data_IF_158216770353
#
_entry.id   IF_158216770353
#
_cell.length_a   1.000
_cell.length_b   1.000
_cell.length_c   1.000
_cell.angle_alpha   90.00
_cell.angle_beta   90.00
_cell.angle_gamma   90.00
#
_symmetry.space_group_name_H-M   'P 1'
#
loop_
_entity.id
_entity.type
_entity.pdbx_description
1 polymer ?
#
# COMPACT_ATOMS: atom_id res chain seq x y z
N UNK A 1 -6.31 15.83 17.45
CA UNK A 1 -7.78 16.44 16.97
C UNK A 1 -8.70 15.43 16.05
N UNK A 2 -9.65 16.24 16.01
CA UNK A 2 -10.76 15.36 15.28
C UNK A 2 -10.61 15.75 14.07
N UNK A 3 -10.23 15.05 13.06
CA UNK A 3 -9.98 15.22 11.15
C UNK A 3 -11.16 16.67 10.73
N UNK A 4 -10.93 17.22 9.98
CA UNK A 4 -11.78 18.24 9.50
C UNK A 4 -12.84 17.31 8.64
N UNK A 5 -13.82 16.74 8.87
CA UNK A 5 -15.25 16.12 8.29
C UNK A 5 -15.11 16.91 6.82
N UNK A 6 -14.94 18.02 6.31
CA UNK A 6 -14.73 17.99 4.75
C UNK A 6 -15.90 18.69 4.59
N UNK A 7 -15.74 19.54 3.47
CA UNK A 7 -16.83 19.78 2.96
C UNK A 7 -17.15 18.90 1.31
N UNK A 8 -18.24 18.07 1.58
CA UNK A 8 -18.88 17.50 0.16
C UNK A 8 -18.70 18.72 -0.71
N UNK A 9 -18.22 18.49 -2.09
CA UNK A 9 -18.26 19.26 -2.99
C UNK A 9 -19.13 18.51 -4.09
N UNK A 10 -20.10 20.33 -4.42
CA UNK A 10 -21.00 19.83 -5.49
C UNK A 10 -21.10 19.25 -6.65
N UNK A 11 -21.39 18.20 -6.68
CA UNK A 11 -21.28 16.86 -8.01
C UNK A 11 -21.50 17.99 -9.45
N UNK A 12 -22.22 18.81 -9.86
CA UNK A 12 -21.73 20.06 -10.78
C UNK A 12 -21.23 20.96 -10.65
N UNK A 13 -19.92 21.28 -10.07
CA UNK A 13 -19.16 22.27 -9.71
C UNK A 13 -17.83 21.86 -11.12
N UNK A 14 -17.33 22.71 -11.45
CA UNK A 14 -15.94 22.42 -12.34
C UNK A 14 -15.22 21.90 -11.82
N UNK A 15 -14.85 21.47 -10.09
CA UNK A 15 -14.22 20.96 -9.72
C UNK A 15 -14.06 19.61 -9.35
N UNK A 16 -15.44 19.30 -9.10
CA UNK A 16 -15.71 17.93 -9.13
C UNK A 16 -15.70 17.23 -10.77
N UNK A 17 -15.92 18.08 -11.31
CA UNK A 17 -16.40 17.79 -13.08
C UNK A 17 -14.95 16.78 -13.43
N UNK A 18 -13.94 18.01 -13.20
CA UNK A 18 -12.18 18.03 -13.51
C UNK A 18 -11.78 16.75 -12.57
N UNK A 19 -12.34 16.50 -11.35
CA UNK A 19 -11.27 15.50 -10.55
C UNK A 19 -12.23 14.26 -11.11
N UNK A 20 -13.63 13.89 -11.70
CA UNK A 20 -14.00 12.55 -12.05
C UNK A 20 -13.42 12.38 -13.65
N UNK A 21 -13.17 13.21 -14.00
CA UNK A 21 -12.50 13.09 -15.76
C UNK A 21 -10.75 12.65 -15.53
N UNK A 22 -10.19 13.05 -14.37
CA UNK A 22 -8.96 12.60 -13.99
C UNK A 22 -8.71 11.62 -13.37
N UNK A 23 -9.67 10.99 -12.36
CA UNK A 23 -10.03 10.02 -12.18
C UNK A 23 -10.50 9.12 -12.86
N UNK A 24 -11.34 8.91 -14.06
CA UNK A 24 -11.50 7.95 -14.88
C UNK A 24 -10.34 7.88 -16.01
N UNK A 25 -9.66 8.75 -16.12
CA UNK A 25 -8.01 9.03 -16.84
C UNK A 25 -6.86 8.10 -16.01
N UNK A 26 -6.82 7.64 -15.22
CA UNK A 26 -5.73 7.26 -13.76
C UNK A 26 -6.19 6.00 -14.10
N UNK A 27 -7.44 5.73 -14.16
CA UNK A 27 -8.37 3.75 -14.43
C UNK A 27 -8.12 3.39 -15.81
N UNK A 28 -8.06 4.67 -16.77
CA UNK A 28 -7.55 3.90 -18.10
C UNK A 28 -6.13 4.11 -18.15
N UNK A 29 -5.70 4.57 -17.74
CA UNK A 29 -3.59 4.14 -17.67
C UNK A 29 -3.23 3.09 -16.26
N UNK A 30 -3.98 3.04 -15.75
CA UNK A 30 -3.90 1.75 -14.69
C UNK A 30 -5.40 0.92 -14.09
N UNK A 31 -5.51 0.04 -15.15
CA UNK A 31 -6.39 -0.52 -15.71
C UNK A 31 -6.67 -1.73 -14.29
N UNK A 32 -7.72 -1.58 -13.69
CA UNK A 32 -8.44 -2.71 -12.34
C UNK A 32 -9.83 -2.99 -12.31
N UNK A 33 -10.29 -4.33 -12.00
CA UNK A 33 -11.31 -4.67 -11.83
C UNK A 33 -12.03 -4.26 -9.99
N UNK A 34 -10.99 -3.90 -9.20
CA UNK A 34 -11.68 -3.20 -8.29
C UNK A 34 -11.50 -1.45 -8.65
N UNK A 35 -12.78 -1.26 -8.23
CA UNK A 35 -12.92 0.45 -7.76
C UNK A 35 -14.08 0.70 -6.47
N UNK A 36 -13.37 0.86 -5.77
CA UNK A 36 -13.80 1.55 -4.41
C UNK A 36 -14.30 3.25 -4.16
N UNK A 37 -14.04 3.70 -5.16
CA UNK A 37 -14.42 4.85 -4.67
C UNK A 37 -15.82 5.23 -5.00
N UNK A 38 -16.61 5.98 -4.03
CA UNK A 38 -17.80 5.97 -3.89
C UNK A 38 -18.56 6.82 -4.33
N UNK A 39 -17.98 7.52 -5.88
CA UNK A 39 -18.43 9.07 -5.80
C UNK A 39 -18.64 10.08 -4.91
N UNK A 40 -17.97 9.56 -3.79
CA UNK A 40 -18.70 11.32 -2.73
C UNK A 40 -16.74 11.88 -2.67
N UNK A 41 -16.91 13.07 -3.57
CA UNK A 41 -15.34 13.97 -3.24
C UNK A 41 -15.55 15.06 -2.01
N UNK A 42 -15.15 15.45 -1.33
CA UNK A 42 -14.95 16.01 -0.03
C UNK A 42 -13.79 17.28 0.07
N UNK A 43 -13.98 18.36 -0.05
CA UNK A 43 -13.00 19.68 0.17
C UNK A 43 -12.67 19.94 1.37
N UNK A 44 -11.21 19.68 2.08
CA UNK A 44 -10.84 20.09 3.64
C UNK A 44 -9.77 21.25 3.05
N UNK A 45 -10.04 21.85 4.34
CA UNK A 45 -9.16 22.99 4.24
C UNK A 45 -8.12 23.38 5.27
N UNK A 46 -7.97 22.04 6.27
CA UNK A 46 -6.27 21.28 6.51
C UNK A 46 -6.53 19.65 6.56
N UNK A 47 -4.73 19.95 6.66
CA UNK A 47 -4.31 18.65 6.97
C UNK A 47 -3.44 18.20 5.48
N UNK A 48 -3.49 16.70 5.18
CA UNK A 48 -2.80 16.31 4.21
C UNK A 48 -3.41 16.65 2.37
N UNK A 49 -2.70 16.36 1.88
CA UNK A 49 -3.14 16.86 0.44
C UNK A 49 -3.99 16.26 -0.24
N UNK A 50 -4.55 15.18 -0.15
CA UNK A 50 -5.58 14.24 -0.85
C UNK A 50 -5.52 12.68 0.84
N UNK A 51 -6.40 11.89 1.01
CA UNK A 51 -6.81 10.98 1.38
C UNK A 51 -7.85 10.38 1.03
N UNK A 52 -7.76 8.57 0.79
CA UNK A 52 -8.86 7.51 0.48
C UNK A 52 -9.26 7.45 2.15
N UNK A 53 -10.54 7.46 1.99
CA UNK A 53 -11.09 6.67 3.19
C UNK A 53 -12.01 4.96 2.66
N UNK A 54 -11.14 3.91 2.99
CA UNK A 54 -11.00 2.18 2.25
C UNK A 54 -12.30 1.97 3.16
N UNK A 55 -12.97 2.43 4.07
CA UNK A 55 -14.72 2.15 4.77
C UNK A 55 -15.81 2.49 3.57
N UNK A 56 -15.26 3.96 3.61
CA UNK A 56 -16.72 4.86 2.71
C UNK A 56 -16.61 4.64 1.83
N UNK A 57 -15.46 4.52 0.82
CA UNK A 57 -15.03 4.83 -0.81
C UNK A 57 -14.82 6.35 -0.87
N UNK A 58 -14.64 7.54 -0.17
CA UNK A 58 -14.90 8.60 0.03
C UNK A 58 -13.24 9.05 -0.66
N UNK A 59 -13.23 10.00 -1.37
CA UNK A 59 -11.51 11.19 -1.69
C UNK A 59 -11.82 12.24 -0.85
N UNK A 60 -10.99 12.81 -0.13
CA UNK A 60 -10.68 14.14 0.13
C UNK A 60 -9.62 14.45 -0.53
N UNK A 61 -9.89 15.62 -0.78
CA UNK A 61 -8.86 16.44 -1.29
C UNK A 61 -8.51 17.84 -0.61
N UNK A 62 -7.36 18.57 -0.26
CA UNK A 62 -7.29 19.70 0.10
C UNK A 62 -7.57 20.99 -0.95
N UNK A 63 -8.23 21.49 -0.49
CA UNK A 63 -9.25 23.02 -1.42
C UNK A 63 -8.45 23.36 -2.16
N UNK A 64 -7.20 24.34 -0.94
CA UNK A 64 -6.14 25.56 -1.73
C UNK A 64 -5.63 24.16 -2.09
N UNK A 65 -4.75 23.85 -2.28
CA UNK A 65 -3.42 22.80 -2.64
C UNK A 65 -3.53 21.33 -3.96
N UNK A 66 -5.01 21.34 -3.80
CA UNK A 66 -4.96 20.69 -5.09
C UNK A 66 -6.23 20.73 -5.68
N UNK A 67 -7.44 21.21 -5.11
CA UNK A 67 -9.13 21.52 -5.99
C UNK A 67 -9.00 22.92 -6.71
N UNK A 68 -8.42 23.85 -6.37
CA UNK A 68 -7.92 25.44 -6.99
C UNK A 68 -7.03 24.95 -7.90
N UNK A 69 -6.15 23.90 -8.13
CA UNK A 69 -5.61 24.22 -9.18
C UNK A 69 -5.62 22.60 -10.47
N UNK A 70 -7.10 21.66 -9.71
CA UNK A 70 -7.48 21.09 -11.15
C UNK A 70 -8.64 22.19 -11.58
N UNK A 71 -7.81 23.38 -13.11
CA UNK A 71 -8.50 23.92 -13.48
C UNK A 71 -8.53 23.22 -15.62
N UNK A 72 -8.38 22.41 -15.54
CA UNK A 72 -7.95 21.81 -16.81
C UNK A 72 -6.66 22.12 -17.75
N UNK A 73 -6.88 21.82 -19.02
CA UNK A 73 -6.08 21.75 -19.97
C UNK A 73 -5.82 23.33 -20.37
N UNK A 74 -4.51 23.88 -20.52
CA UNK A 74 -4.51 25.40 -20.50
C UNK A 74 -4.60 26.34 -19.50
N UNK A 75 -4.49 25.60 -18.21
CA UNK A 75 -4.64 27.35 -17.15
C UNK A 75 -3.48 27.71 -17.15
N UNK A 76 -3.57 29.18 -16.07
CA UNK A 76 -2.43 30.00 -16.14
C UNK A 76 -2.20 29.76 -15.00
N UNK A 77 -2.12 28.79 -13.64
CA UNK A 77 -1.86 28.50 -12.62
C UNK A 77 -0.16 27.72 -12.72
N UNK A 78 0.43 28.00 -11.55
CA UNK A 78 1.68 27.61 -11.12
C UNK A 78 1.87 26.20 -11.74
N UNK A 79 2.98 25.77 -12.48
CA UNK A 79 3.06 24.40 -13.07
C UNK A 79 3.03 23.81 -12.12
N UNK A 80 4.03 24.44 -10.99
CA UNK A 80 4.38 22.99 -9.84
C UNK A 80 3.50 22.71 -9.02
N UNK A 81 2.41 23.86 -8.86
CA UNK A 81 0.99 23.47 -7.64
C UNK A 81 0.40 22.51 -8.68
N UNK A 82 0.32 22.64 -10.31
CA UNK A 82 -0.53 21.76 -11.02
C UNK A 82 -0.14 20.71 -11.16
N UNK A 83 1.20 20.07 -10.96
CA UNK A 83 1.98 19.17 -11.02
C UNK A 83 1.24 18.18 -9.74
N UNK A 84 1.52 18.95 -8.59
CA UNK A 84 1.25 18.73 -7.28
C UNK A 84 -0.55 17.75 -7.02
N UNK A 85 -0.76 18.58 -7.79
CA UNK A 85 -2.22 18.35 -7.23
C UNK A 85 -2.38 17.30 -8.63
N UNK A 86 -2.24 16.92 -9.55
CA UNK A 86 -2.30 15.56 -10.78
C UNK A 86 -2.09 14.64 -9.74
N UNK A 87 -0.64 14.67 -9.42
CA UNK A 87 -0.38 13.94 -8.70
C UNK A 87 -1.01 12.97 -7.57
N UNK A 88 -1.10 13.88 -6.61
CA UNK A 88 -2.51 13.70 -5.62
C UNK A 88 -3.31 12.51 -6.28
N UNK A 89 -4.16 13.51 -7.18
CA UNK A 89 -5.40 12.64 -7.89
C UNK A 89 -4.77 11.22 -8.58
N UNK A 90 -3.67 11.33 -8.89
CA UNK A 90 -3.35 9.64 -9.48
C UNK A 90 -3.25 8.75 -8.37
N UNK A 91 -2.22 9.77 -7.09
CA UNK A 91 -2.38 8.80 -6.05
C UNK A 91 -3.73 8.23 -4.98
N UNK A 92 -4.62 9.55 -4.84
CA UNK A 92 -5.29 8.88 -4.28
C UNK A 92 -6.32 7.60 -5.14
N UNK A 93 -6.43 7.86 -6.45
CA UNK A 93 -6.91 6.91 -7.68
C UNK A 93 -6.03 5.52 -7.56
N UNK A 94 -4.89 5.57 -7.03
CA UNK A 94 -4.07 3.99 -6.79
C UNK A 94 -4.77 3.26 -5.66
N UNK A 95 -5.27 4.32 -4.92
CA UNK A 95 -6.00 3.40 -3.45
C UNK A 95 -7.35 2.93 -3.68
N UNK A 96 -7.62 3.88 -4.14
CA UNK A 96 -9.39 3.48 -5.14
C UNK A 96 -9.09 1.88 -5.24
N UNK A 97 -8.49 1.73 -6.47
CA UNK A 97 -8.36 0.51 -7.26
C UNK A 97 -7.47 -0.58 -6.75
N UNK A 98 -6.76 -0.42 -5.39
CA UNK A 98 -6.28 -1.58 -4.92
C UNK A 98 -7.33 -2.46 -3.62
N UNK A 99 -7.45 -3.82 -3.71
CA UNK A 99 -8.39 -4.47 -2.49
C UNK A 99 -7.21 -3.67 -1.42
N UNK A 100 -7.56 -3.75 -0.09
CA UNK A 100 -7.16 -3.63 0.82
C UNK A 100 -6.63 -5.30 1.86
N UNK A 101 -7.66 -6.12 1.30
CA UNK A 101 -7.45 -7.37 2.73
C UNK A 101 -7.13 -8.76 1.37
N UNK A 102 -6.76 -9.42 2.40
CA UNK A 102 -6.78 -10.88 1.86
C UNK A 102 -6.65 -12.03 2.87
N UNK A 103 -7.98 -11.78 2.91
CA UNK A 103 -8.27 -13.18 4.21
C UNK A 103 -7.73 -14.59 4.51
N UNK A 104 -7.76 -15.13 2.89
CA UNK A 104 -7.17 -16.28 2.80
C UNK A 104 -6.29 -16.55 2.42
N UNK A 105 -4.91 -15.71 2.34
CA UNK A 105 -3.67 -15.73 1.88
C UNK A 105 -2.80 -16.09 2.98
N UNK A 106 -1.88 -17.00 3.05
CA UNK A 106 -1.11 -17.00 4.22
C UNK A 106 0.12 -16.05 4.30
N UNK A 107 0.42 -15.44 3.69
CA UNK A 107 1.18 -14.12 3.38
C UNK A 107 0.90 -13.09 3.74
N UNK A 108 -0.67 -12.65 3.48
CA UNK A 108 -1.10 -11.33 4.22
C UNK A 108 -0.19 -10.93 5.43
N UNK A 109 0.08 -9.79 5.24
CA UNK A 109 0.85 -9.05 6.80
C UNK A 109 -0.25 -7.75 7.01
N UNK A 110 -0.92 -7.95 7.70
CA UNK A 110 -1.88 -7.11 8.42
C UNK A 110 -1.41 -6.40 9.80
N UNK A 111 -0.27 -4.90 9.21
CA UNK A 111 0.39 -4.42 9.89
C UNK A 111 0.53 -3.21 9.47
N UNK A 112 0.93 -1.96 9.97
CA UNK A 112 1.49 -0.75 10.00
C UNK A 112 2.33 -0.35 9.02
N UNK A 113 3.29 -1.47 8.62
CA UNK A 113 4.31 -1.69 7.70
C UNK A 113 3.72 -1.77 6.28
N UNK A 114 2.94 -2.72 6.18
CA UNK A 114 1.89 -2.97 4.86
C UNK A 114 1.28 -1.00 4.36
N UNK A 115 0.78 -0.66 5.20
CA UNK A 115 0.52 0.84 4.85
C UNK A 115 1.44 1.34 4.59
N UNK A 116 3.00 1.92 5.05
CA UNK A 116 3.82 2.22 4.64
C UNK A 116 4.62 1.46 3.36
N UNK A 117 4.70 0.77 3.32
CA UNK A 117 4.50 -0.16 1.81
C UNK A 117 3.56 0.57 0.87
N UNK A 118 2.25 0.50 1.11
CA UNK A 118 1.48 0.62 -0.02
C UNK A 118 1.56 2.37 -0.42
N UNK A 119 2.05 3.33 0.84
CA UNK A 119 2.05 4.80 0.22
C UNK A 119 3.29 5.03 -0.75
N UNK A 120 4.53 4.14 0.18
CA UNK A 120 5.79 3.84 -0.80
C UNK A 120 5.90 4.00 -2.18
N UNK A 121 4.87 2.08 -2.50
CA UNK A 121 4.61 2.33 -3.67
C UNK A 121 3.98 2.83 -4.12
N UNK A 122 2.69 3.30 -4.13
CA UNK A 122 1.44 4.42 -5.07
C UNK A 122 2.15 5.58 -5.28
N UNK A 123 3.29 6.43 -4.29
CA UNK A 123 4.02 7.20 -4.90
C UNK A 123 5.00 6.96 -5.79
N UNK A 124 5.76 6.04 -5.48
CA UNK A 124 6.83 5.63 -6.38
C UNK A 124 5.85 5.59 -7.93
N UNK A 125 5.22 4.76 -7.93
CA UNK A 125 4.20 4.67 -9.43
C UNK A 125 3.86 6.23 -9.86
N UNK A 126 2.90 6.77 -8.89
CA UNK A 126 2.91 8.30 -9.22
C UNK A 126 3.31 9.14 -10.00
N UNK A 127 5.57 9.34 -9.25
CA UNK A 127 6.34 9.62 -9.82
C UNK A 127 6.50 9.40 -11.23
N UNK A 128 6.34 7.86 -11.46
CA UNK A 128 6.55 7.38 -12.97
C UNK A 128 5.35 7.69 -13.75
N UNK A 129 4.16 7.64 -13.53
CA UNK A 129 3.04 7.56 -14.50
C UNK A 129 2.54 8.87 -14.09
N UNK A 130 2.90 10.13 -13.66
CA UNK A 130 2.79 11.44 -13.95
C UNK A 130 2.76 12.17 -15.06
N UNK A 131 3.12 11.83 -15.75
CA UNK A 131 3.94 12.45 -17.18
C UNK A 131 2.88 11.81 -18.42
N UNK A 132 2.61 10.61 -18.74
CA UNK A 132 1.41 9.77 -18.86
C UNK A 132 0.46 10.59 -18.77
N UNK A 133 -0.01 10.50 -17.42
CA UNK A 133 -1.22 10.96 -16.75
C UNK A 133 -1.46 12.44 -17.04
N UNK A 134 -0.89 13.22 -17.23
CA UNK A 134 -0.76 14.86 -17.88
C UNK A 134 -0.78 14.94 -19.29
N UNK A 135 0.11 14.15 -19.86
CA UNK A 135 -0.11 13.65 -21.30
C UNK A 135 -1.67 13.69 -22.28
N UNK A 136 -1.93 12.38 -20.96
CA UNK A 136 -3.70 11.95 -20.95
C UNK A 136 -4.53 13.29 -20.54
N UNK A 137 -4.48 13.78 -19.63
CA UNK A 137 -5.23 14.38 -19.18
C UNK A 137 -5.02 15.93 -20.08
N UNK A 138 -3.98 16.18 -20.65
CA UNK A 138 -4.07 17.54 -21.81
C UNK A 138 -3.30 18.29 -21.09
N UNK A 139 -2.95 18.77 -19.96
CA UNK A 139 -2.36 19.41 -18.68
C UNK A 139 -0.36 19.57 -19.30
N UNK A 140 -0.08 20.81 -20.07
CA UNK A 140 1.05 20.84 -20.41
C UNK A 140 2.34 20.40 -19.14
N UNK A 141 3.22 20.26 -19.64
CA UNK A 141 4.54 19.87 -19.11
C UNK A 141 4.51 19.84 -17.83
N UNK A 142 3.37 19.21 -16.69
CA UNK A 142 4.34 19.30 -15.28
C UNK A 142 5.61 18.46 -15.18
N UNK A 143 6.32 19.42 -14.07
CA UNK A 143 7.40 18.29 -13.14
C UNK A 143 6.98 18.13 -11.90
N UNK A 144 7.27 17.00 -11.08
CA UNK A 144 7.17 17.14 -9.61
C UNK A 144 8.70 17.29 -8.90
N UNK A 145 8.73 18.38 -8.41
CA UNK A 145 9.87 18.58 -7.48
C UNK A 145 10.45 17.65 -6.43
N UNK A 146 9.45 17.39 -5.77
CA UNK A 146 9.36 15.91 -4.95
C UNK A 146 8.27 15.43 -4.93
N UNK A 147 8.43 14.14 -4.50
CA UNK A 147 7.59 12.87 -3.91
C UNK A 147 6.66 13.57 -2.41
N UNK A 148 5.74 13.60 -2.02
CA UNK A 148 4.79 13.95 -1.30
C UNK A 148 5.32 13.02 0.25
N UNK A 149 5.89 11.53 0.20
CA UNK A 149 6.95 10.81 0.74
C UNK A 149 7.73 10.34 1.05
N UNK A 150 8.46 11.43 0.47
CA UNK A 150 10.04 11.22 0.13
C UNK A 150 10.94 9.69 0.63
N UNK A 151 10.46 9.67 2.49
CA UNK A 151 10.92 8.69 3.16
C UNK A 151 10.62 7.26 2.66
N UNK A 152 9.29 7.17 2.32
CA UNK A 152 8.55 5.97 2.01
C UNK A 152 8.88 5.83 0.61
N UNK A 153 8.56 6.38 -0.33
CA UNK A 153 9.38 6.42 -1.76
C UNK A 153 10.67 5.78 -1.67
N UNK A 154 11.52 6.64 -0.85
CA UNK A 154 13.39 6.24 -0.86
C UNK A 154 13.37 4.43 -0.40
N UNK A 155 12.70 4.66 0.48
CA UNK A 155 12.87 2.74 1.36
C UNK A 155 12.17 1.76 0.14
N UNK A 156 11.12 2.34 -0.08
CA UNK A 156 10.57 1.06 -1.20
C UNK A 156 11.05 1.12 -2.84
N UNK A 157 12.14 2.15 -2.95
CA UNK A 157 12.96 2.12 -4.10
C UNK A 157 14.26 0.95 -3.72
N UNK A 158 15.00 1.26 -2.53
CA UNK A 158 15.79 0.22 -2.08
C UNK A 158 15.59 -1.11 -2.22
N UNK A 159 14.01 -1.12 -1.44
CA UNK A 159 13.71 -2.54 -1.94
C UNK A 159 13.36 -3.00 -3.44
N UNK A 160 12.73 -2.47 -3.91
CA UNK A 160 12.39 -2.63 -5.31
C UNK A 160 13.88 -2.82 -6.18
N UNK A 161 14.45 -2.68 -5.81
CA UNK A 161 16.15 -2.69 -6.55
C UNK A 161 16.71 -3.86 -6.08
N UNK A 162 17.10 -4.10 -4.91
CA UNK A 162 16.89 -5.32 -4.20
C UNK A 162 16.79 -6.99 -4.57
N UNK A 163 15.17 -6.52 -4.54
CA UNK A 163 13.90 -7.71 -5.04
C UNK A 163 14.98 -7.59 -6.49
N UNK A 164 14.18 -6.77 -7.42
CA UNK A 164 14.42 -7.11 -8.94
C UNK A 164 15.95 -7.72 -9.10
N UNK A 165 17.31 -7.20 -8.31
CA UNK A 165 18.32 -7.86 -9.13
C UNK A 165 18.81 -7.29 -10.30
N UNK A 166 20.19 -7.37 -10.53
CA UNK A 166 20.81 -6.39 -11.38
C UNK A 166 20.04 -6.69 -13.26
N UNK A 167 19.71 -7.97 -13.59
CA UNK A 167 18.79 -8.19 -14.45
C UNK A 167 17.70 -7.56 -14.63
N UNK A 168 17.04 -7.60 -13.05
CA UNK A 168 15.11 -7.17 -12.79
C UNK A 168 15.01 -5.45 -13.17
N UNK A 169 13.54 -5.50 -13.60
CA UNK A 169 13.19 -4.24 -14.06
C UNK A 169 12.06 -3.81 -12.36
N UNK A 170 12.58 -3.02 -11.59
CA UNK A 170 12.26 -2.77 -10.21
C UNK A 170 10.84 -1.99 -10.43
N UNK A 171 10.37 -0.91 -11.38
CA UNK A 171 9.62 -0.88 -11.90
C UNK A 171 8.20 -1.39 -12.41
N UNK A 172 8.62 -2.22 -12.91
CA UNK A 172 7.53 -3.79 -13.61
C UNK A 172 7.47 -4.23 -11.89
N UNK A 173 8.16 -4.75 -11.25
CA UNK A 173 8.08 -4.93 -10.22
C UNK A 173 6.69 -4.16 -9.16
N UNK A 174 7.47 -2.99 -8.89
CA UNK A 174 6.41 -1.84 -8.56
C UNK A 174 4.91 -2.26 -8.78
N UNK A 175 4.95 -2.29 -10.35
CA UNK A 175 3.51 -2.11 -11.28
C UNK A 175 2.93 -3.42 -10.46
N UNK A 176 3.74 -4.68 -10.55
CA UNK A 176 2.72 -5.91 -9.94
C UNK A 176 2.11 -5.44 -8.67
N UNK A 177 3.46 -5.11 -7.86
CA UNK A 177 3.19 -5.14 -6.39
C UNK A 177 1.73 -4.06 -5.98
N UNK A 178 1.65 -2.94 -6.71
CA UNK A 178 0.77 -1.84 -6.49
C UNK A 178 -0.70 -2.55 -6.70
N UNK A 179 -0.71 -3.74 -7.70
CA UNK A 179 -1.97 -4.43 -8.06
C UNK A 179 -2.77 -5.53 -7.23
N UNK A 180 -1.64 -5.30 -6.16
CA UNK A 180 -1.90 -6.82 -5.22
C UNK A 180 -3.11 -5.88 -4.01
N UNK A 181 -3.46 -6.83 -3.38
CA UNK A 181 -4.30 -6.36 -2.03
C UNK A 181 -3.31 -5.93 -1.27
N UNK A 182 -3.43 -4.77 -0.50
CA UNK A 182 -2.76 -4.40 0.40
C UNK A 182 -1.47 -5.17 1.11
N UNK A 183 -2.13 -5.79 1.92
CA UNK A 183 -1.92 -7.15 3.13
C UNK A 183 -0.80 -8.03 2.16
N UNK A 184 -1.22 -7.94 0.48
CA UNK A 184 -0.13 -9.08 -0.29
C UNK A 184 1.06 -8.42 -0.70
N UNK A 185 1.34 -6.72 -0.67
CA UNK A 185 2.60 -6.06 -1.65
C UNK A 185 3.88 -6.52 -1.37
N UNK A 186 4.01 -7.02 0.12
CA UNK A 186 5.54 -7.67 0.87
C UNK A 186 5.68 -8.95 -0.26
N UNK A 187 4.36 -9.93 -0.30
CA UNK A 187 4.55 -11.30 -0.67
C UNK A 187 4.71 -11.08 -2.37
N UNK A 188 4.31 -10.02 -3.45
CA UNK A 188 4.71 -10.00 -4.71
C UNK A 188 6.10 -9.54 -4.61
N UNK A 189 6.83 -8.36 -3.39
CA UNK A 189 8.22 -8.52 -3.57
C UNK A 189 9.29 -9.77 -3.32
N UNK A 190 8.96 -10.63 -2.14
CA UNK A 190 9.42 -11.68 -1.61
C UNK A 190 9.17 -12.83 -2.62
N UNK A 191 8.42 -12.79 -3.77
CA UNK A 191 8.32 -13.80 -4.55
C UNK A 191 9.50 -13.43 -5.92
N UNK A 192 9.65 -12.17 -5.99
CA UNK A 192 10.84 -11.62 -7.00
C UNK A 192 12.16 -11.99 -6.33
N UNK A 193 12.41 -12.07 -5.03
CA UNK A 193 13.45 -12.71 -4.14
C UNK A 193 13.37 -14.06 -4.39
N UNK A 194 12.49 -14.63 -4.16
CA UNK A 194 12.70 -16.05 -4.77
C UNK A 194 13.40 -16.49 -6.09
N UNK A 195 12.14 -16.23 -6.77
CA UNK A 195 12.69 -15.89 -8.35
C UNK A 195 14.40 -15.94 -8.99
N UNK A 196 14.72 -14.64 -8.36
CA UNK A 196 16.08 -14.08 -8.71
C UNK A 196 17.34 -14.63 -8.00
N UNK A 197 16.82 -15.14 -6.55
CA UNK A 197 18.64 -15.42 -5.94
C UNK A 197 17.99 -16.35 -4.95
N UNK A 198 16.72 -17.52 -5.14
CA UNK A 198 16.50 -18.72 -4.45
C UNK A 198 16.22 -19.59 -5.50
N UNK A 199 15.51 -19.84 -6.37
CA UNK A 199 15.18 -20.20 -7.24
C UNK A 199 16.12 -21.53 -7.89
N UNK A 200 17.06 -21.72 -7.26
CA UNK A 200 17.79 -22.81 -7.55
C UNK A 200 17.91 -23.71 -6.39
N UNK A 201 17.59 -23.36 -5.02
CA UNK A 201 17.86 -23.66 -3.69
C UNK A 201 16.55 -24.17 -2.87
N UNK A 202 15.11 -23.30 -3.27
CA UNK A 202 13.80 -23.05 -2.90
C UNK A 202 13.31 -24.36 -3.89
N UNK A 203 12.77 -25.65 -3.40
CA UNK A 203 11.98 -26.57 -4.58
C UNK A 203 10.63 -25.45 -5.61
N UNK A 204 10.37 -26.02 -6.66
CA UNK A 204 9.33 -25.55 -6.91
C UNK A 204 8.18 -26.08 -6.70
N UNK A 205 7.74 -26.81 -5.89
CA UNK A 205 7.01 -26.68 -4.78
C UNK A 205 6.00 -25.81 -4.49
N UNK A 206 5.02 -25.54 -4.82
CA UNK A 206 3.94 -24.36 -4.22
C UNK A 206 4.28 -24.05 -2.63
N UNK A 207 3.93 -24.90 -1.89
CA UNK A 207 4.39 -24.78 -0.59
C UNK A 207 5.55 -24.64 0.21
N UNK A 208 6.82 -25.21 -0.51
CA UNK A 208 8.23 -24.82 -0.09
C UNK A 208 8.28 -23.25 -0.88
N UNK A 209 7.75 -22.51 -1.98
CA UNK A 209 8.00 -21.09 -2.43
C UNK A 209 7.24 -20.12 -1.19
N UNK A 210 5.87 -20.96 -1.06
CA UNK A 210 4.91 -20.17 0.13
C UNK A 210 5.77 -19.78 1.55
N UNK A 211 6.12 -21.01 1.39
CA UNK A 211 7.33 -20.70 2.98
C UNK A 211 8.32 -19.97 3.03
N UNK A 212 9.36 -19.99 2.19
CA UNK A 212 10.24 -19.18 1.77
C UNK A 212 9.67 -17.57 1.80
N UNK A 213 8.99 -17.37 1.14
CA UNK A 213 8.11 -16.17 0.93
C UNK A 213 7.96 -15.70 2.34
N UNK A 214 7.47 -16.54 2.62
CA UNK A 214 6.59 -15.70 4.57
C UNK A 214 8.17 -15.58 5.29
N UNK A 215 9.20 -16.57 5.27
CA UNK A 215 10.16 -15.92 5.88
C UNK A 215 10.76 -14.36 5.24
N UNK A 216 10.73 -14.05 4.12
CA UNK A 216 11.19 -12.98 3.87
C UNK A 216 10.43 -11.54 4.01
N UNK A 217 8.98 -12.20 3.74
CA UNK A 217 7.65 -10.69 4.11
C UNK A 217 8.13 -10.81 6.35
N UNK A 218 8.47 -11.46 6.48
CA UNK A 218 8.74 -11.47 8.28
C UNK A 218 9.95 -10.95 8.24
N UNK A 219 11.34 -10.41 7.38
CA UNK A 219 11.85 -9.81 6.93
C UNK A 219 11.87 -8.56 7.15
N UNK A 220 11.58 -8.08 6.10
CA UNK A 220 10.80 -7.48 5.63
C UNK A 220 10.23 -6.25 6.04
N UNK A 221 9.26 -6.93 6.76
CA UNK A 221 7.93 -6.24 7.34
C UNK A 221 8.42 -5.75 8.59
N UNK A 222 9.39 -5.02 9.23
CA UNK A 222 9.30 -4.85 10.54
C UNK A 222 8.97 -3.64 10.88
N UNK A 223 9.44 -3.55 12.19
CA UNK A 223 8.96 -2.51 12.91
C UNK A 223 9.15 -0.66 12.66
N UNK A 224 9.98 -0.65 11.90
CA UNK A 224 11.09 0.94 10.98
C UNK A 224 9.79 1.52 10.03
N UNK A 225 9.28 0.14 9.33
CA UNK A 225 8.54 0.63 8.72
C UNK A 225 7.26 2.02 9.00
N UNK A 226 6.60 1.62 10.31
CA UNK A 226 5.54 1.94 11.39
C UNK A 226 5.92 3.67 10.54
N UNK A 227 5.12 4.04 10.42
CA UNK A 227 5.51 5.95 10.36
C UNK A 227 6.05 6.65 9.34
N UNK A 228 7.11 5.67 8.26
CA UNK A 228 7.25 6.43 7.32
C UNK A 228 6.41 7.19 6.37
N UNK A 229 5.36 6.70 6.17
CA UNK A 229 4.24 7.53 5.14
C UNK A 229 3.85 8.82 5.99
N UNK A 230 4.66 9.31 7.31
CA UNK A 230 4.41 10.80 7.93
C UNK A 230 6.05 10.89 7.77
N UNK A 231 7.00 10.64 7.83
CA UNK A 231 8.21 10.96 7.33
C UNK A 231 8.31 11.44 6.36
N UNK A 232 9.09 13.08 6.28
CA UNK A 232 9.35 13.67 5.12
C UNK A 232 10.92 13.63 4.93
N UNK A 233 11.62 13.00 5.97
CA UNK A 233 13.14 13.62 5.44
C UNK A 233 13.11 11.73 4.49
N UNK A 234 14.20 12.31 3.44
CA UNK A 234 14.82 10.91 3.00
C UNK A 234 15.50 10.17 3.78
N UNK A 235 16.43 10.31 4.86
CA UNK A 235 17.57 9.99 5.22
C UNK A 235 16.73 9.00 6.20
N UNK A 236 15.85 8.99 6.80
CA UNK A 236 15.28 7.96 7.60
C UNK A 236 14.33 7.01 6.34
N UNK A 237 14.24 7.19 5.41
CA UNK A 237 13.71 6.33 4.06
C UNK A 237 14.86 5.38 3.65
N UNK A 238 16.09 6.20 3.34
CA UNK A 238 17.23 5.24 3.69
C UNK A 238 17.81 4.61 4.38
N UNK A 239 17.47 4.74 6.26
CA UNK A 239 17.79 3.76 7.21
C UNK A 239 17.26 2.91 7.11
N UNK A 240 15.22 2.86 6.47
CA UNK A 240 15.08 1.77 6.65
C UNK A 240 15.27 1.03 5.25
N UNK A 241 15.35 1.53 4.14
CA UNK A 241 15.78 0.59 3.33
C UNK A 241 16.77 -0.26 3.36
N UNK A 242 17.81 0.33 3.90
CA UNK A 242 19.27 -0.52 4.44
C UNK A 242 18.90 -1.33 5.06
N UNK A 243 18.35 -1.02 6.25
CA UNK A 243 17.91 -2.22 7.28
C UNK A 243 17.24 -3.34 6.69
N UNK A 244 15.91 -2.76 5.99
CA UNK A 244 15.55 -4.61 4.82
C UNK A 244 16.12 -4.61 4.17
N UNK A 245 16.84 -4.36 3.18
CA UNK A 245 18.05 -4.99 2.85
C UNK A 245 19.11 -5.92 3.40
N UNK A 246 19.46 -5.57 4.39
CA UNK A 246 20.40 -5.86 5.85
C UNK A 246 19.67 -7.31 6.08
N UNK A 247 18.59 -7.57 6.43
CA UNK A 247 17.70 -8.30 7.20
C UNK A 247 16.96 -9.16 5.70
N UNK A 248 17.08 -8.84 4.83
CA UNK A 248 16.65 -9.68 3.42
C UNK A 248 17.95 -10.87 3.14
N UNK A 249 18.87 -10.31 3.08
CA UNK A 249 20.13 -11.18 2.84
C UNK A 249 20.41 -12.62 3.99
N UNK A 250 20.62 -11.97 5.19
CA UNK A 250 20.46 -12.85 6.69
C UNK A 250 18.82 -13.56 6.24
N UNK A 251 18.30 -13.26 5.76
CA UNK A 251 16.79 -14.07 5.18
C UNK A 251 17.28 -15.11 4.53
N UNK A 252 17.59 -14.64 3.26
CA UNK A 252 18.44 -15.58 2.06
C UNK A 252 19.35 -16.88 2.56
N UNK A 253 19.80 -15.92 3.51
CA UNK A 253 21.43 -17.18 3.64
C UNK A 253 20.19 -18.33 4.73
N UNK A 254 19.26 -18.01 5.71
CA UNK A 254 18.95 -18.90 6.57
C UNK A 254 17.89 -19.84 5.32
N UNK A 255 17.26 -19.52 4.49
CA UNK A 255 16.69 -20.23 3.86
C UNK A 255 17.26 -20.84 2.89
N UNK A 256 18.57 -20.28 2.67
CA UNK A 256 19.68 -21.35 1.86
C UNK A 256 20.27 -22.30 2.90
N UNK A 257 20.46 -21.85 3.65
CA UNK A 257 21.25 -22.77 4.85
C UNK A 257 19.84 -24.27 4.94
N UNK A 258 18.75 -24.06 5.11
CA UNK A 258 17.82 -24.32 5.57
C UNK A 258 17.29 -25.99 4.16
N UNK A 259 17.57 -25.13 3.44
CA UNK A 259 17.14 -26.37 2.07
C UNK A 259 18.22 -27.22 1.81
N UNK A 260 19.68 -26.21 1.79
CA UNK A 260 21.17 -27.58 2.20
C UNK A 260 21.07 -28.53 2.80
N UNK A 261 20.49 -28.27 4.41
CA UNK A 261 20.50 -28.98 5.33
C UNK A 261 19.26 -30.02 5.09
N UNK A 262 18.16 -29.88 4.91
CA UNK A 262 17.06 -30.46 5.05
C UNK A 262 15.87 -29.67 3.83
N UNK A 263 15.93 -30.75 2.58
CA UNK A 263 15.64 -30.06 1.34
C UNK A 263 14.13 -30.58 1.02
N UNK A 264 13.70 -31.76 1.84
CA UNK A 264 12.19 -31.99 1.41
C UNK A 264 11.37 -31.48 2.77
N UNK A 265 11.98 -30.32 3.85
CA UNK A 265 11.01 -29.70 4.47
C UNK A 265 10.93 -28.04 3.73
N UNK A 266 9.75 -27.81 3.89
CA UNK A 266 8.89 -26.31 3.83
C UNK A 266 9.66 -25.28 4.81
N UNK A 267 10.36 -24.24 4.71
CA UNK A 267 10.61 -23.04 5.81
C UNK A 267 10.19 -21.84 5.23
N UNK A 268 10.10 -21.11 6.49
CA UNK A 268 9.56 -21.30 7.81
C UNK A 268 8.21 -22.13 8.02
N UNK A 269 8.35 -23.05 9.10
CA UNK A 269 7.40 -23.72 9.17
C UNK A 269 5.68 -22.98 9.71
N UNK A 270 5.99 -21.52 9.47
CA UNK A 270 4.99 -20.59 10.37
C UNK A 270 4.63 -19.41 9.01
N UNK A 271 3.36 -19.45 8.74
CA UNK A 271 2.93 -18.40 7.70
C UNK A 271 2.53 -16.77 8.76
N UNK A 272 3.08 -15.51 8.29
CA UNK A 272 2.82 -14.30 8.24
C UNK A 272 1.20 -14.09 9.02
N UNK A 273 -0.05 -15.01 8.70
CA UNK A 273 -0.81 -15.30 8.42
C UNK A 273 -1.54 -16.64 9.14
N UNK A 274 -1.20 -16.97 10.62
CA UNK A 274 -1.65 -18.61 10.94
C UNK A 274 -2.77 -18.79 10.91
N UNK A 275 -3.86 -18.13 10.86
CA UNK A 275 -4.88 -18.22 10.38
C UNK A 275 -5.49 -18.20 9.43
N UNK A 276 -5.38 -18.03 7.90
CA UNK A 276 -5.02 -18.10 6.72
C UNK A 276 -4.50 -19.97 6.46
N UNK A 277 -3.63 -20.21 6.80
CA UNK A 277 -3.31 -21.00 7.06
C UNK A 277 -3.71 -22.38 7.69
N UNK A 278 -4.25 -22.39 8.70
CA UNK A 278 -4.97 -23.05 9.28
C UNK A 278 -6.19 -23.86 8.47
N UNK A 279 -6.92 -22.68 7.80
CA UNK A 279 -8.03 -22.44 6.76
C UNK A 279 -7.51 -23.70 5.49
N UNK A 280 -6.20 -23.65 4.93
CA UNK A 280 -5.82 -24.50 3.97
C UNK A 280 -5.80 -25.62 4.24
N UNK A 281 -5.74 -26.26 5.67
CA UNK A 281 -5.32 -27.08 5.90
C UNK A 281 -6.84 -28.09 6.56
N UNK A 282 -7.48 -27.33 6.47
CA UNK A 282 -8.87 -27.85 6.42
C UNK A 282 -9.45 -28.70 5.40
N UNK A 283 -9.67 -29.80 5.80
CA UNK A 283 -9.98 -30.75 4.44
C UNK A 283 -11.49 -29.86 4.03
N UNK A 284 -11.34 -29.75 2.51
CA UNK A 284 -12.56 -29.14 1.92
C UNK A 284 -14.09 -29.96 2.03
N UNK A 285 -13.98 -31.11 2.35
CA UNK A 285 -14.80 -31.90 2.60
C UNK A 285 -15.91 -31.46 3.98
N UNK A 286 -15.59 -30.33 4.45
CA UNK A 286 -16.45 -29.94 5.67
C UNK A 286 -17.55 -29.08 5.42
N UNK A 287 -17.26 -28.28 3.92
CA UNK A 287 -18.30 -27.18 4.04
C UNK A 287 -19.38 -27.98 3.24
N UNK A 288 -19.50 -29.46 2.76
CA UNK A 288 -20.54 -29.94 1.96
C UNK A 288 -21.44 -30.72 3.03
N UNK A 289 -20.79 -30.91 4.57
CA UNK A 289 -21.64 -31.60 5.38
C UNK A 289 -22.44 -31.05 6.58
N UNK A 290 -22.69 -29.76 6.66
CA UNK A 290 -22.97 -28.77 7.58
C UNK A 290 -24.02 -27.53 7.02
N UNK A 291 -25.16 -28.33 6.13
CA UNK A 291 -26.31 -27.96 6.27
C UNK A 291 -27.11 -28.57 6.98
N UNK A 292 -27.47 -27.99 8.54
CA UNK A 292 -28.06 -28.80 9.20
C UNK A 292 -29.42 -28.95 9.08
N UNK A 293 -29.75 -30.34 8.52
CA UNK A 293 -31.05 -31.33 8.74
C UNK A 293 -31.37 -30.79 9.84
N UNK A 294 -32.73 -29.65 9.46
CA UNK A 294 -33.64 -29.57 10.76
C UNK A 294 -34.66 -30.58 10.41
N UNK A 295 -34.42 -31.55 11.40
CA UNK A 295 -35.57 -32.60 12.31
C UNK A 295 -35.71 -32.35 13.35
N UNK A 296 -36.69 -32.10 14.12
CA UNK A 296 -37.38 -32.62 15.18
C UNK A 296 -36.60 -32.57 16.49
N UNK A 297 -36.96 -31.54 17.54
CA UNK A 297 -38.47 -31.78 18.74
C UNK A 297 -38.07 -30.62 19.53
N UNK A 298 -39.11 -29.87 19.43
CA UNK A 298 -39.95 -29.91 21.23
C UNK A 298 -39.42 -28.41 21.66
N UNK A 299 -40.76 -27.55 21.37
CA UNK A 299 -41.07 -27.04 22.22
C UNK A 299 -41.07 -25.46 22.50
N UNK A 300 -41.79 -24.42 22.30
CA UNK A 300 -42.05 -22.92 22.79
C UNK A 300 -42.35 -21.82 21.72
N UNK A 301 -43.59 -21.80 21.03
CA UNK A 301 -43.85 -21.16 19.59
C UNK A 301 -44.18 -19.76 20.69
N UNK A 302 -43.36 -18.54 19.26
CA UNK A 302 -44.42 -17.46 18.88
C UNK A 302 -44.89 -18.02 17.71
N UNK A 303 -46.21 -17.27 17.22
CA UNK A 303 -46.78 -17.94 15.84
C UNK A 303 -45.97 -17.16 15.17
N UNK A 304 -46.45 -17.22 13.46
CA UNK A 304 -46.13 -16.50 12.47
C UNK A 304 -46.95 -15.07 12.22
N UNK A 305 -46.24 -14.18 12.16
CA UNK A 305 -46.55 -13.24 11.61
C UNK A 305 -47.17 -12.97 10.27
N UNK A 306 -48.66 -12.81 10.44
CA UNK A 306 -49.71 -12.80 9.29
C UNK A 306 -49.73 -11.56 8.11
N UNK A 307 -48.86 -11.91 7.06
CA UNK A 307 -48.83 -11.08 6.04
C UNK A 307 -49.65 -10.93 5.10
N UNK A 308 -50.49 -11.33 5.59
CA UNK A 308 -52.31 -10.80 5.28
C UNK A 308 -52.69 -9.60 5.83
N UNK A 309 -52.29 -9.21 6.57
CA UNK A 309 -52.56 -7.84 7.52
C UNK A 309 -51.72 -6.76 7.24
N UNK A 310 -50.93 -6.60 6.26
CA UNK A 310 -50.22 -5.58 6.26
C UNK A 310 -51.38 -4.41 5.28
N UNK A 311 -51.08 -3.35 5.53
CA UNK A 311 -51.96 -2.29 4.64
C UNK A 311 -50.97 -2.34 3.33
N UNK A 312 -51.99 -1.88 2.22
CA UNK A 312 -51.18 -1.71 1.21
C UNK A 312 -50.42 -0.25 0.84
N UNK A 313 -49.20 -0.45 0.07
CA UNK A 313 -48.30 0.62 0.29
C UNK A 313 -49.49 1.92 -0.53
N UNK A 314 -49.26 2.91 0.14
CA UNK A 314 -49.73 4.18 -0.25
C UNK A 314 -49.37 4.50 -1.86
N UNK A 315 -50.41 4.98 -2.71
CA UNK A 315 -50.19 5.53 -3.92
C UNK A 315 -49.53 6.40 -4.42
N UNK A 316 -48.90 6.78 -3.42
CA UNK A 316 -48.00 8.18 -3.45
C UNK A 316 -46.62 7.75 -4.40
N UNK A 317 -46.14 6.57 -3.81
CA UNK A 317 -44.80 6.79 -4.14
C UNK A 317 -44.63 5.78 -5.67
N UNK A 318 -45.39 6.17 -7.09
CA UNK A 318 -44.86 5.64 -8.21
C UNK A 318 -44.71 6.86 -8.83
N UNK A 319 -43.14 6.76 -8.64
CA UNK A 319 -42.02 7.41 -9.80
C UNK A 319 -42.60 6.61 -10.98
N UNK A 320 -43.42 8.09 -12.20
CA UNK A 320 -43.16 8.11 -13.65
C UNK A 320 -41.96 7.45 -14.19
N UNK A 321 -41.87 6.93 -14.94
CA UNK A 321 -40.64 6.52 -15.98
C UNK A 321 -40.19 6.99 -16.74
N UNK A 322 -39.71 7.54 -18.25
CA UNK A 322 -40.38 8.22 -19.50
C UNK A 322 -40.49 6.96 -20.15
N UNK A 323 -41.41 7.37 -21.41
CA UNK A 323 -41.64 6.39 -22.41
C UNK A 323 -40.64 6.23 -22.89
N UNK A 324 -40.71 4.22 -23.40
CA UNK A 324 -40.56 4.36 -24.44
C UNK A 324 -40.97 4.62 -25.75
N UNK A 325 -40.26 5.02 -26.74
CA UNK A 325 -40.44 5.36 -28.41
C UNK A 325 -40.31 3.81 -29.21
N UNK A 326 -41.16 3.74 -30.27
CA UNK A 326 -40.72 2.85 -30.76
C UNK A 326 -39.44 2.96 -32.09
N UNK A 327 -39.05 1.96 -32.14
CA UNK A 327 -38.12 1.80 -33.50
C UNK A 327 -38.68 0.50 -34.46
N UNK A 328 -38.64 1.11 -35.15
CA UNK A 328 -39.06 0.27 -36.62
C UNK A 328 -38.50 -0.32 -37.35
N UNK A 329 -37.74 -1.33 -38.38
CA UNK A 329 -37.61 -1.57 -39.30
C UNK A 329 -36.27 -1.54 -39.84
N UNK A 330 -35.41 -2.32 -40.71
CA UNK A 330 -34.93 -2.97 -41.53
C UNK A 330 -33.38 -2.42 -41.45
N UNK A 331 -32.54 -3.47 -41.44
CA UNK A 331 -32.36 -4.43 -42.90
C UNK A 331 -31.19 -3.89 -43.86
N UNK A 332 -29.92 -4.77 -43.82
CA UNK A 332 -29.08 -4.98 -44.79
C UNK A 332 -27.74 -5.79 -44.44
N UNK A 333 -27.59 -6.78 -44.46
CA UNK A 333 -25.93 -7.50 -44.38
C UNK A 333 -24.98 -6.65 -45.54
N UNK A 334 -23.67 -6.78 -44.85
CA UNK A 334 -22.77 -6.86 -45.55
C UNK A 334 -21.57 -7.39 -44.92
N UNK A 335 -20.98 -8.61 -45.30
CA UNK A 335 -19.99 -9.29 -45.01
C UNK A 335 -18.36 -8.53 -45.23
N UNK A 336 -17.66 -8.36 -44.08
CA UNK A 336 -16.46 -8.19 -44.43
C UNK A 336 -15.49 -9.14 -43.78
N UNK A 337 -14.31 -9.30 -44.93
CA UNK A 337 -13.64 -10.78 -45.15
C UNK A 337 -12.55 -10.09 -43.63
N UNK A 338 -11.71 -10.93 -42.94
CA UNK A 338 -10.47 -10.98 -42.69
C UNK A 338 -9.16 -10.89 -43.76
N UNK A 339 -8.62 -9.79 -43.18
CA UNK A 339 -7.00 -9.36 -43.91
C UNK A 339 -6.18 -10.20 -43.32
N UNK A 340 -5.28 -10.74 -44.20
CA UNK A 340 -4.12 -11.82 -43.80
C UNK A 340 -2.86 -10.34 -43.77
N UNK A 341 -2.39 -10.31 -42.11
CA UNK A 341 -1.23 -9.63 -41.69
C UNK A 341 -0.29 -10.53 -42.61
N UNK A 342 0.79 -10.03 -43.80
CA UNK A 342 1.91 -10.49 -43.78
C UNK A 342 3.01 -10.60 -42.75
N UNK A 343 3.45 -11.46 -42.51
CA UNK A 343 5.17 -11.51 -42.15
C UNK A 343 5.93 -11.07 -42.49
N UNK A 344 6.66 -10.18 -42.05
CA UNK A 344 7.48 -9.50 -43.11
C UNK A 344 9.23 -9.76 -42.02
N UNK A 345 9.96 -10.32 -42.44
CA UNK A 345 11.45 -11.20 -41.97
C UNK A 345 12.11 -10.09 -42.21
N UNK A 346 12.85 -9.29 -41.14
CA UNK A 346 14.01 -8.79 -41.26
C UNK A 346 15.29 -9.40 -40.79
N UNK A 347 15.91 -9.47 -41.79
CA UNK A 347 17.51 -10.42 -40.97
C UNK A 347 18.38 -9.04 -40.39
N UNK A 348 18.94 -9.45 -39.32
CA UNK A 348 19.69 -8.57 -38.71
C UNK A 348 21.53 -9.20 -39.52
N UNK A 349 22.12 -8.49 -40.23
CA UNK A 349 23.32 -8.26 -40.62
C UNK A 349 24.26 -7.92 -39.46
N UNK A 350 25.20 -8.57 -38.86
CA UNK A 350 26.31 -8.28 -38.04
C UNK A 350 26.96 -7.41 -38.16
N UNK A 351 27.54 -6.62 -37.20
CA UNK A 351 29.41 -6.86 -37.18
C UNK A 351 29.67 -6.04 -35.60
N UNK A 352 30.35 -7.61 -35.09
CA UNK A 352 31.33 -6.90 -34.22
C UNK A 352 32.26 -6.31 -34.47
N UNK A 353 33.00 -5.38 -33.14
CA UNK A 353 34.60 -5.50 -33.20
C UNK A 353 34.97 -5.37 -31.80
N UNK A 354 35.71 -6.10 -31.49
CA UNK A 354 36.87 -6.69 -30.44
C UNK A 354 37.34 -5.69 -29.55
N UNK A 355 37.57 -5.34 -28.82
CA UNK A 355 38.73 -4.78 -28.02
C UNK A 355 38.99 -5.57 -26.65
N UNK A 356 40.32 -5.88 -26.45
CA UNK A 356 40.70 -6.44 -25.43
C UNK A 356 41.18 -5.71 -24.67
N UNK A 357 40.92 -6.08 -23.08
CA UNK A 357 42.09 -5.03 -22.37
C UNK A 357 42.30 -6.28 -21.01
N UNK A 358 43.05 -7.18 -21.48
CA UNK A 358 43.93 -7.64 -19.91
C UNK A 358 44.08 -6.18 -18.44
N UNK A 359 43.72 -6.76 -17.74
CA UNK A 359 44.16 -5.86 -16.15
C UNK A 359 44.33 -7.34 -15.53
N UNK A 360 45.47 -7.34 -14.76
CA UNK A 360 45.78 -7.87 -13.55
C UNK A 360 44.73 -8.09 -12.13
N UNK A 361 44.68 -9.18 -11.32
CA UNK A 361 45.57 -9.56 -10.30
C UNK A 361 45.41 -7.90 -8.52
N UNK A 362 44.75 -8.97 -8.11
CA UNK A 362 45.15 -9.14 -6.70
C UNK A 362 44.07 -8.48 -5.70
N UNK A 363 43.71 -9.19 -4.61
CA UNK A 363 43.71 -8.57 -3.40
C UNK A 363 42.46 -9.41 -2.29
N UNK A 364 43.03 -11.03 -1.79
CA UNK A 364 42.91 -11.34 -0.60
C UNK A 364 42.46 -10.60 0.53
N UNK A 365 41.49 -10.38 1.06
CA UNK A 365 41.00 -9.96 2.55
C UNK A 365 39.75 -11.06 3.11
N UNK A 366 40.31 -12.10 3.94
CA UNK A 366 39.35 -12.54 4.93
C UNK A 366 40.02 -11.81 6.45
N UNK A 367 37.92 -11.27 7.15
CA UNK A 367 38.60 -10.82 8.19
C UNK A 367 37.57 -11.43 8.70
N UNK A 368 38.04 -12.40 10.03
CA UNK A 368 36.55 -13.17 10.89
C UNK A 368 35.41 -12.49 11.52
N UNK A 369 34.56 -13.20 11.72
CA UNK A 369 33.33 -12.79 12.27
C UNK A 369 33.82 -12.63 13.65
N UNK A 370 32.44 -12.22 14.27
CA UNK A 370 31.89 -12.76 16.13
C UNK A 370 30.47 -12.42 15.75
N UNK A 371 29.73 -13.42 15.94
CA UNK A 371 27.83 -13.37 16.28
C UNK A 371 28.06 -13.51 17.27
N UNK A 372 26.87 -12.45 18.05
CA UNK A 372 26.71 -12.74 19.84
C UNK A 372 25.08 -12.79 19.13
N UNK A 373 24.56 -13.81 19.17
CA UNK A 373 22.93 -14.47 19.37
C UNK A 373 22.41 -13.98 20.49
N UNK A 374 21.64 -13.10 20.44
CA UNK A 374 20.56 -12.66 21.64
C UNK A 374 18.99 -13.32 21.03
N UNK A 375 18.60 -14.35 22.53
CA UNK A 375 17.45 -14.99 22.79
C UNK A 375 16.16 -14.01 22.09
N UNK A 376 15.03 -14.61 21.36
CA UNK A 376 14.05 -14.10 21.06
C UNK A 376 13.23 -13.71 22.64
N UNK A 377 12.78 -12.72 22.48
CA UNK A 377 11.93 -12.36 22.84
C UNK A 377 10.03 -12.53 22.65
N UNK A 378 9.34 -13.35 23.03
CA UNK A 378 7.98 -13.55 22.01
C UNK A 378 7.51 -12.16 21.99
N UNK A 379 6.94 -11.91 20.87
CA UNK A 379 6.05 -11.12 20.18
C UNK A 379 4.35 -11.25 20.55
N UNK A 380 4.22 -11.00 22.56
CA UNK A 380 2.86 -11.18 23.11
C UNK A 380 2.00 -10.01 22.16
N UNK A 381 1.03 -10.00 21.42
CA UNK A 381 -0.19 -9.76 20.79
C UNK A 381 -0.20 -7.90 20.85
N UNK A 382 0.24 -7.34 20.11
CA UNK A 382 0.07 -5.95 20.32
C UNK A 382 -1.23 -5.80 19.93
N UNK A 383 -2.62 -5.25 20.41
CA UNK A 383 -3.53 -4.81 19.62
C UNK A 383 -3.52 -4.00 18.59
N UNK A 384 -4.38 -4.74 17.35
CA UNK A 384 -4.22 -3.70 16.19
C UNK A 384 -5.01 -2.60 16.41
N UNK A 385 -4.20 -1.39 16.25
CA UNK A 385 -4.73 -0.05 16.19
C UNK A 385 -6.33 -0.05 15.55
N UNK A 386 -7.13 1.06 16.36
CA UNK A 386 -8.44 0.98 15.96
C UNK A 386 -8.61 1.45 14.36
N UNK A 387 -7.44 2.32 13.75
CA UNK A 387 -7.27 2.30 12.63
C UNK A 387 -7.09 1.49 11.54
N UNK A 388 -6.10 0.85 11.43
CA UNK A 388 -6.06 -0.54 11.13
C UNK A 388 -7.45 -1.55 11.12
N UNK A 389 -7.82 -1.47 12.50
CA UNK A 389 -9.06 -2.69 12.46
C UNK A 389 -10.03 -1.76 11.87
N UNK A 390 -10.45 -0.62 11.59
CA UNK A 390 -11.38 0.40 10.73
C UNK A 390 -10.76 -0.36 9.20
N UNK A 391 -9.86 -0.14 8.87
CA UNK A 391 -9.19 -0.15 7.56
C UNK A 391 -9.31 -1.71 7.13
N UNK A 392 -9.16 -3.01 7.95
CA UNK A 392 -8.95 -4.07 7.52
C UNK A 392 -10.18 -4.58 8.22
N UNK A 393 -11.31 -4.43 9.32
CA UNK A 393 -12.46 -4.88 9.63
C UNK A 393 -13.65 -5.00 8.80
N UNK A 394 -13.63 -6.03 7.62
CA UNK A 394 -14.85 -5.84 6.93
C UNK A 394 -16.28 -6.28 7.52
N UNK A 395 -16.68 -6.42 9.06
CA UNK A 395 -17.68 -6.67 9.56
C UNK A 395 -17.89 -6.21 10.88
N UNK A 396 -18.58 -5.24 10.82
CA UNK A 396 -19.34 -5.02 12.12
C UNK A 396 -19.66 -5.64 13.03
N UNK A 397 -19.49 -5.62 14.41
CA UNK A 397 -20.78 -6.44 15.42
C UNK A 397 -21.86 -5.38 15.75
N UNK A 398 -22.63 -5.20 15.38
CA UNK A 398 -23.65 -4.12 16.05
C UNK A 398 -24.01 -3.60 17.12
N UNK A 399 -24.48 -2.70 17.21
CA UNK A 399 -24.42 -1.88 18.39
C UNK A 399 -24.37 -2.31 19.79
N UNK A 400 -23.73 -1.29 21.08
CA UNK A 400 -24.08 -1.37 21.99
C UNK A 400 -24.03 -1.56 23.43
N UNK A 401 -23.33 -0.28 23.50
CA UNK A 401 -23.34 -0.25 25.43
C UNK A 401 -22.04 1.04 26.03
N UNK A 402 -22.72 1.91 26.36
CA UNK A 402 -22.04 2.89 27.23
C UNK A 402 -21.61 2.81 28.41
N UNK A 403 -20.43 2.71 29.04
CA UNK A 403 -20.15 2.81 30.15
C UNK A 403 -18.69 3.49 30.51
N UNK A 404 -19.38 4.27 31.17
CA UNK A 404 -18.19 5.83 32.10
C UNK A 404 -17.71 5.00 33.50
N UNK A 405 -16.21 5.25 33.27
CA UNK A 405 -15.31 4.95 34.26
C UNK A 405 -14.53 6.33 34.61
N UNK A 406 -14.48 6.30 36.26
CA UNK A 406 -14.24 7.68 36.57
C UNK A 406 -12.80 8.12 36.89
N UNK A 407 -12.62 9.44 37.05
CA UNK A 407 -11.40 10.32 36.75
C UNK A 407 -10.66 10.11 38.21
N UNK A 408 -9.67 9.23 38.43
CA UNK A 408 -8.80 9.28 39.76
C UNK A 408 -7.40 10.86 39.72
N UNK A 409 -7.59 10.87 41.00
CA UNK A 409 -6.84 12.11 41.11
C UNK A 409 -5.08 12.37 40.79
N UNK A 410 -5.32 13.61 42.01
CA UNK A 410 -3.89 14.41 41.36
C UNK A 410 -2.83 14.21 42.89
N UNK A 411 -1.85 13.04 42.77
CA UNK A 411 -0.89 12.45 43.88
C UNK A 411 0.24 14.21 43.76
N UNK A 412 -0.39 14.88 44.54
CA UNK A 412 0.26 15.69 45.35
C UNK A 412 0.96 15.56 46.60
N UNK A 413 2.30 15.00 47.16
CA UNK A 413 2.88 15.39 47.91
C UNK A 413 4.35 15.37 47.87
N UNK A 414 4.79 16.66 48.42
CA UNK A 414 6.12 16.71 48.65
C UNK A 414 6.43 16.62 50.10
N UNK A 415 8.05 16.19 50.42
CA UNK A 415 9.20 16.50 51.36
C UNK A 415 10.19 16.60 50.82
N UNK A 416 11.04 17.49 51.23
CA UNK A 416 11.55 18.22 52.54
C UNK A 416 13.14 17.77 52.19
N UNK A 417 14.67 18.74 52.10
CA UNK A 417 15.50 18.96 53.11
C UNK A 417 16.34 18.93 51.86
N UNK A 418 17.27 19.70 51.56
CA UNK A 418 18.13 20.47 52.54
C UNK A 418 19.90 19.81 52.27
N UNK A 419 20.77 20.25 51.78
CA UNK A 419 21.70 21.01 52.32
C UNK A 419 22.73 21.28 51.48
N UNK A 420 22.89 23.03 51.53
CA UNK A 420 24.53 23.57 51.44
C UNK A 420 25.71 22.88 50.41
N UNK A 421 25.84 24.10 49.60
CA UNK A 421 27.45 24.13 49.41
C UNK A 421 27.75 25.68 48.29
N UNK A 422 28.31 26.66 48.33
CA UNK A 422 29.10 26.71 47.25
C UNK A 422 29.17 28.17 46.75
N UNK A 423 28.90 29.07 46.94
CA UNK A 423 29.83 30.02 46.20
C UNK A 423 30.87 30.20 44.95
N UNK A 424 30.74 30.60 43.89
CA UNK A 424 31.85 32.08 43.35
C UNK A 424 31.53 32.79 42.24
N UNK A 425 30.99 33.70 42.09
CA UNK A 425 31.10 35.13 41.18
C UNK A 425 32.35 34.70 40.64
N UNK A 426 32.47 35.15 39.49
CA UNK A 426 33.78 36.06 38.85
C UNK A 426 34.03 35.75 37.22
N UNK A 427 32.96 36.67 36.21
CA UNK A 427 33.38 38.17 35.91
C UNK A 427 33.83 37.87 34.31
N UNK A 428 34.05 38.80 33.73
CA UNK A 428 34.01 38.49 31.94
C UNK A 428 35.79 39.10 31.94
N UNK A 429 36.21 38.36 30.69
CA UNK A 429 37.36 39.16 30.38
C UNK A 429 37.63 38.97 28.60
N UNK A 430 37.77 40.00 28.00
CA UNK A 430 37.54 40.68 26.44
C UNK A 430 39.12 40.39 26.38
N UNK A 431 39.09 39.91 24.88
CA UNK A 431 39.96 40.51 24.08
C UNK A 431 41.77 40.27 23.82
N UNK A 432 42.56 40.45 22.91
CA UNK A 432 42.43 40.39 21.42
C UNK A 432 43.52 39.81 20.89
N UNK A 433 43.94 40.03 19.49
CA UNK A 433 44.95 40.08 18.38
C UNK A 433 45.70 38.61 18.12
N UNK A 434 45.65 38.96 17.06
CA UNK A 434 45.74 37.76 15.78
C UNK A 434 47.17 37.61 15.11
N UNK A 435 47.54 37.01 14.30
CA UNK A 435 48.67 36.96 13.23
C UNK A 435 48.76 36.03 11.96
N UNK A 436 49.24 36.92 10.79
CA UNK A 436 49.29 36.47 9.84
C UNK A 436 50.10 35.59 9.79
N UNK A 437 50.62 34.56 8.25
CA UNK A 437 51.66 34.22 7.82
C UNK A 437 51.68 32.28 7.91
N UNK A 438 51.71 31.34 6.60
CA UNK A 438 52.21 32.10 5.52
C UNK A 438 51.77 31.55 3.78
#
# INVERSE_FOLDING_TARGET
MASDPGQRVDPNSPAYKEFVRLYDIARELQPSDTDRWNRELYATTHGPMGSFDPKSGAIRLSQENVLDHLNGPGSTGSPAHQAQALATVLHETSHARAEVDAPNEPNAHRAFASKSLDEGLTEHRTVLDLDAFADAAGYDQVELDQPAYGAAVEATGQLLDYAAGPDGNPDALARRAVDQPVVMRWDSIADEVVRNKLGDVVPPDPQHQQAARAELVNAMAHGNWAGLHEARETSMGEEVGRTSVERMDQAVDRIQQHYRDSPAQPYPATAPNPHAAANLDAPQNRLEASAPEAAERGQGEPGPVDLTKLPPPAAAARLEGPAAAPAQVQGNGQAAQPMSVQQGQVAPTGNAPAQAGQGTTGGQGSVAGQGTVAAGHGAQGRDVPPELRAAFAGQAPAAGAVQSVPKLGDGSRGSSGAQTGANRSVGPRTEPIGRDRD
#
